data_IF_105821259143
#
_entry.id   IF_105821259143
#
_cell.length_a   1.000
_cell.length_b   1.000
_cell.length_c   1.000
_cell.angle_alpha   90.00
_cell.angle_beta   90.00
_cell.angle_gamma   90.00
#
_symmetry.space_group_name_H-M   'P 1'
#
loop_
_entity.id
_entity.type
_entity.pdbx_description
1 polymer ?
#
# COMPACT_ATOMS: atom_id res chain seq x y z
N UNK A 1 -0.57 5.37 -13.36
CA UNK A 1 -1.72 4.71 -13.03
C UNK A 1 -1.86 4.83 -11.24
N UNK A 2 -2.50 5.74 -10.89
CA UNK A 2 -2.33 5.67 -9.27
C UNK A 2 -3.64 4.90 -8.86
N UNK A 3 -2.97 3.40 -8.40
CA UNK A 3 -3.96 2.83 -8.21
C UNK A 3 -3.75 2.74 -6.55
N UNK A 4 -2.36 3.43 -5.93
CA UNK A 4 -2.36 3.53 -4.41
C UNK A 4 -2.45 5.07 -4.03
N UNK A 5 -3.05 5.60 -4.49
CA UNK A 5 -3.49 7.36 -4.14
C UNK A 5 -4.12 7.51 -3.68
N UNK A 6 -4.45 7.57 -2.35
CA UNK A 6 -5.56 7.83 -1.42
C UNK A 6 -6.04 8.95 -0.75
N UNK A 7 -7.57 9.39 -1.24
CA UNK A 7 -7.87 10.58 -0.88
C UNK A 7 -7.86 10.67 0.43
N UNK A 8 -7.43 12.02 1.21
CA UNK A 8 -7.42 12.32 2.79
C UNK A 8 -8.55 13.46 3.09
N UNK A 9 -8.59 13.52 3.81
CA UNK A 9 -9.64 14.78 5.10
C UNK A 9 -8.92 15.64 5.90
N UNK A 10 -8.42 16.75 5.89
CA UNK A 10 -7.40 17.75 6.87
C UNK A 10 -9.04 18.16 7.51
N UNK A 11 -8.37 18.28 8.99
CA UNK A 11 -9.76 18.45 9.39
C UNK A 11 -8.34 19.26 10.69
N UNK A 12 -8.62 20.47 10.80
CA UNK A 12 -8.54 21.90 11.71
C UNK A 12 -8.91 21.10 12.95
N UNK A 13 -7.82 21.24 14.50
CA UNK A 13 -8.47 20.76 15.67
C UNK A 13 -7.68 20.91 16.84
N UNK A 14 -7.69 22.61 17.57
CA UNK A 14 -7.36 22.93 18.69
C UNK A 14 -5.71 22.54 18.25
N UNK A 15 -5.38 23.48 17.25
CA UNK A 15 -3.76 24.30 16.78
C UNK A 15 -3.03 22.27 16.35
N UNK A 16 -4.00 21.63 16.01
CA UNK A 16 -3.52 20.49 15.27
C UNK A 16 -4.16 20.44 14.04
N UNK A 17 -3.70 19.39 13.06
CA UNK A 17 -4.23 19.34 11.59
C UNK A 17 -4.77 17.63 11.94
N UNK A 18 -5.98 17.49 11.92
CA UNK A 18 -6.39 15.25 12.26
C UNK A 18 -6.30 15.22 10.17
N UNK A 19 -6.23 13.72 10.06
CA UNK A 19 -5.83 13.59 8.29
C UNK A 19 -6.77 12.32 8.66
N UNK A 20 -7.49 11.94 8.26
CA UNK A 20 -8.57 10.94 7.93
C UNK A 20 -8.36 10.64 6.38
N UNK A 21 -8.64 9.17 6.00
CA UNK A 21 -9.26 8.65 4.84
C UNK A 21 -10.43 7.51 4.74
N UNK A 22 -10.81 8.39 3.91
CA UNK A 22 -12.46 7.77 3.84
C UNK A 22 -12.68 6.45 2.90
N UNK A 23 -11.42 6.36 2.42
CA UNK A 23 -11.18 4.39 1.99
C UNK A 23 -11.02 3.46 2.62
N UNK A 24 -10.21 4.08 3.98
CA UNK A 24 -9.16 3.46 4.72
C UNK A 24 -9.31 4.01 6.05
N UNK A 25 -10.43 3.95 6.27
CA UNK A 25 -11.36 4.73 7.67
C UNK A 25 -10.10 3.82 9.75
N UNK A 26 -9.63 2.88 9.05
CA UNK A 26 -8.85 2.20 10.33
C UNK A 26 -7.26 3.27 10.34
N UNK A 27 -7.33 3.93 9.23
CA UNK A 27 -5.79 4.46 8.92
C UNK A 27 -6.36 6.46 9.80
N UNK A 28 -5.89 6.87 10.86
CA UNK A 28 -6.18 7.69 11.40
C UNK A 28 -4.60 8.79 12.33
N UNK A 29 -4.82 9.78 11.42
CA UNK A 29 -3.02 10.76 12.53
C UNK A 29 -3.24 11.96 12.52
N UNK A 30 -2.83 12.99 12.79
CA UNK A 30 -2.65 14.16 13.31
C UNK A 30 -1.13 14.81 12.69
N UNK A 31 -0.89 15.95 12.91
CA UNK A 31 0.35 16.80 12.85
C UNK A 31 0.09 18.13 13.80
N UNK A 32 1.29 18.68 13.86
CA UNK A 32 0.98 19.87 14.52
C UNK A 32 1.04 21.17 13.18
N UNK A 33 0.91 20.88 12.20
CA UNK A 33 0.80 21.41 10.65
C UNK A 33 0.07 20.51 9.66
N UNK A 34 -0.24 21.01 8.42
CA UNK A 34 -0.70 20.24 7.38
C UNK A 34 0.60 18.88 7.19
N UNK A 35 1.71 20.16 6.68
CA UNK A 35 2.86 19.06 6.41
C UNK A 35 3.26 17.98 7.40
N UNK A 36 3.50 18.30 8.33
CA UNK A 36 3.68 17.57 9.91
C UNK A 36 2.90 15.84 9.33
N UNK A 37 1.10 17.03 9.31
CA UNK A 37 -0.03 15.87 9.21
C UNK A 37 0.05 14.72 8.12
N UNK A 38 0.35 15.65 6.69
CA UNK A 38 0.40 14.44 5.44
C UNK A 38 2.09 13.38 5.71
N UNK A 39 2.97 13.33 6.39
CA UNK A 39 4.04 12.83 6.82
C UNK A 39 3.64 11.74 7.06
N UNK A 40 3.27 11.94 8.70
CA UNK A 40 2.17 10.97 9.42
C UNK A 40 1.28 9.89 8.43
N UNK A 41 0.87 10.64 7.89
CA UNK A 41 -0.61 9.69 7.27
C UNK A 41 0.25 8.71 6.27
N UNK A 42 1.46 9.03 5.69
CA UNK A 42 1.83 7.40 4.44
C UNK A 42 2.08 6.98 5.99
N UNK A 43 2.81 6.86 7.10
CA UNK A 43 2.55 5.62 8.02
C UNK A 43 1.10 5.25 8.72
N UNK A 44 0.55 6.00 8.77
CA UNK A 44 -0.92 5.21 9.31
C UNK A 44 -1.40 4.72 8.24
N UNK A 45 -1.69 5.06 6.70
CA UNK A 45 -1.74 4.66 5.97
C UNK A 45 -0.88 3.05 5.97
N UNK A 46 0.63 3.56 5.41
CA UNK A 46 1.08 1.75 5.98
C UNK A 46 0.77 0.43 6.83
N UNK A 47 0.92 1.56 8.22
CA UNK A 47 -0.17 0.78 8.83
C UNK A 47 -1.50 -0.25 8.96
N UNK A 48 -2.44 0.43 8.22
CA UNK A 48 -3.86 0.08 8.00
C UNK A 48 -3.84 -1.01 6.69
N UNK A 49 -3.03 -0.61 6.08
CA UNK A 49 -2.95 -1.52 4.87
C UNK A 49 -2.03 -2.82 5.44
N UNK A 50 -1.36 -2.76 6.00
CA UNK A 50 -0.22 -4.57 6.49
C UNK A 50 -1.42 -4.78 7.16
N UNK A 51 -2.44 -4.23 7.92
CA UNK A 51 -3.61 -5.19 8.67
C UNK A 51 -5.04 -5.78 7.75
N UNK A 52 -4.73 -5.30 6.48
CA UNK A 52 -5.19 -5.83 5.35
C UNK A 52 -4.65 -7.10 5.15
N UNK A 53 -3.46 -6.89 4.76
CA UNK A 53 -2.65 -7.90 4.17
C UNK A 53 -2.44 -9.03 4.84
N UNK A 54 -2.25 -9.02 6.24
CA UNK A 54 -2.16 -10.09 7.51
C UNK A 54 -3.95 -10.58 7.42
N UNK A 55 -5.16 -9.98 7.87
CA UNK A 55 -6.01 -10.24 7.59
C UNK A 55 -6.73 -10.88 6.03
N UNK A 56 -5.60 -11.01 5.32
CA UNK A 56 -5.80 -12.06 3.56
C UNK A 56 -7.01 -11.36 3.36
N UNK A 57 -7.52 -9.72 3.09
CA UNK A 57 -8.11 -8.86 3.03
C UNK A 57 -7.87 -8.22 1.49
N UNK A 58 -9.03 -8.32 0.46
CA UNK A 58 -8.59 -7.29 -0.40
C UNK A 58 -8.45 -5.76 -0.07
N UNK A 59 -7.45 -5.35 -0.84
CA UNK A 59 -7.39 -3.74 -0.32
C UNK A 59 -8.22 -2.77 -0.73
N UNK A 60 -8.09 -1.63 -0.40
CA UNK A 60 -9.68 -0.59 -0.61
C UNK A 60 -9.36 -0.40 -1.56
N UNK A 61 -9.97 -0.16 -2.69
CA UNK A 61 -9.90 0.85 -4.08
C UNK A 61 -10.10 2.27 -3.57
N UNK A 62 -8.65 2.71 -3.76
CA UNK A 62 -8.84 4.15 -3.85
C UNK A 62 -9.95 5.38 -4.34
N UNK A 63 -10.75 6.23 -3.65
CA UNK A 63 -11.82 6.69 -4.39
C UNK A 63 -11.61 7.73 -5.16
N UNK A 64 -11.73 8.50 -6.12
CA UNK A 64 -11.29 9.56 -7.01
C UNK A 64 -11.22 11.05 -5.86
N UNK A 65 -10.37 11.19 -6.06
CA UNK A 65 -10.19 12.65 -5.08
C UNK A 65 -11.21 13.37 -5.90
N UNK A 66 -11.76 14.45 -4.75
CA UNK A 66 -12.46 15.60 -5.00
C UNK A 66 -11.67 16.66 -5.29
N UNK A 67 -12.15 17.82 -5.99
CA UNK A 67 -11.16 19.02 -6.14
C UNK A 67 -10.59 19.92 -5.34
N UNK A 68 -9.38 20.14 -5.55
CA UNK A 68 -8.63 20.49 -4.13
C UNK A 68 -8.40 19.14 -3.38
N UNK A 69 -8.82 17.72 -3.20
CA UNK A 69 -8.55 17.15 -2.15
C UNK A 69 -7.16 16.42 -2.40
N UNK A 70 -6.71 16.46 -1.15
CA UNK A 70 -4.97 15.89 -1.41
C UNK A 70 -5.04 14.23 -1.35
N UNK A 71 -4.18 13.88 -1.98
CA UNK A 71 -3.35 12.00 -1.83
C UNK A 71 -2.53 11.68 -0.77
N UNK A 72 -2.69 10.37 -0.52
CA UNK A 72 -1.64 10.40 0.33
C UNK A 72 -1.05 8.74 -0.48
N UNK A 73 0.24 8.39 -0.78
CA UNK A 73 0.52 7.09 -1.44
C UNK A 73 1.32 6.59 -0.73
N UNK A 74 1.90 5.20 -0.17
CA UNK A 74 2.98 4.66 0.19
C UNK A 74 4.08 4.74 -0.85
N UNK A 75 5.45 4.56 -0.31
CA UNK A 75 6.27 4.41 -0.65
C UNK A 75 6.42 3.55 -1.63
N UNK A 76 7.27 4.28 -3.23
CA UNK A 76 7.19 3.26 -4.46
C UNK A 76 7.24 1.82 -4.05
N UNK A 77 8.92 1.48 -3.60
CA UNK A 77 9.00 -0.02 -2.53
C UNK A 77 7.62 -0.62 -2.22
N UNK A 78 6.92 0.21 -1.49
CA UNK A 78 5.53 -0.47 -0.62
C UNK A 78 4.35 -0.18 -1.87
N UNK A 79 4.29 0.39 -2.75
CA UNK A 79 3.06 -0.05 -4.20
C UNK A 79 3.19 -1.14 -4.27
N UNK A 80 4.99 -1.24 -5.18
CA UNK A 80 5.41 -2.66 -5.85
C UNK A 80 4.71 -3.81 -4.80
N UNK A 81 4.67 -4.08 -3.75
CA UNK A 81 4.44 -5.48 -2.63
C UNK A 81 2.93 -5.01 -3.09
N UNK A 82 2.16 -3.80 -3.11
CA UNK A 82 0.56 -3.84 -2.80
C UNK A 82 0.17 -4.25 -3.83
N UNK A 83 0.96 -3.36 -4.89
CA UNK A 83 0.29 -4.20 -6.30
C UNK A 83 0.51 -6.05 -6.73
N UNK A 84 1.55 -7.40 -6.16
CA UNK A 84 1.64 -7.69 -6.23
C UNK A 84 1.13 -8.51 -5.24
N UNK A 85 0.51 -8.21 -3.91
CA UNK A 85 -0.41 -8.83 -3.09
C UNK A 85 -2.26 -8.53 -4.07
N UNK A 86 -2.13 -7.47 -4.82
CA UNK A 86 -3.53 -7.29 -5.48
C UNK A 86 -3.82 -8.38 -6.63
N UNK A 87 -2.68 -8.40 -7.05
CA UNK A 87 -2.59 -9.54 -8.37
C UNK A 87 -3.08 -10.76 -7.78
N UNK A 88 -2.08 -10.77 -6.77
CA UNK A 88 -2.38 -12.58 -6.26
C UNK A 88 -3.47 -12.69 -5.70
N UNK A 89 -4.15 -11.91 -4.70
CA UNK A 89 -5.46 -12.06 -4.16
C UNK A 89 -6.22 -12.06 -5.38
N UNK A 90 -6.84 -11.24 -6.36
CA UNK A 90 -7.63 -10.73 -7.56
C UNK A 90 -7.58 -12.26 -8.52
N UNK A 91 -6.83 -12.81 -8.64
CA UNK A 91 -6.26 -14.28 -9.04
C UNK A 91 -6.66 -15.19 -8.27
N UNK A 92 -6.73 -14.85 -7.34
CA UNK A 92 -7.42 -15.76 -6.08
C UNK A 92 -6.15 -17.24 -5.95
N UNK A 93 -5.06 -16.64 -5.88
CA UNK A 93 -4.15 -17.63 -6.09
C UNK A 93 -3.14 -17.16 -4.44
N UNK A 94 -2.50 -18.01 -3.65
CA UNK A 94 -2.24 -18.45 -2.10
C UNK A 94 -1.18 -18.46 -1.98
N UNK A 95 -0.13 -17.86 -1.44
CA UNK A 95 1.04 -18.01 -0.69
C UNK A 95 1.90 -19.02 -1.39
N UNK A 96 1.26 -19.98 -0.46
CA UNK A 96 1.98 -21.40 -1.18
C UNK A 96 1.97 -21.54 -2.65
N UNK A 97 1.01 -21.45 -3.47
CA UNK A 97 1.27 -21.14 -4.92
C UNK A 97 1.81 -20.27 -5.40
N UNK A 98 2.26 -19.46 -5.12
CA UNK A 98 3.17 -18.40 -5.40
C UNK A 98 4.75 -18.83 -5.19
N UNK A 99 4.69 -19.46 -3.94
CA UNK A 99 6.21 -19.47 -3.40
C UNK A 99 6.40 -20.79 -4.36
N UNK A 100 5.43 -21.94 -5.04
CA UNK A 100 5.69 -22.71 -5.62
C UNK A 100 6.39 -21.99 -6.80
N UNK A 101 5.10 -21.04 -7.47
CA UNK A 101 6.10 -20.80 -9.05
C UNK A 101 7.09 -19.84 -9.21
N UNK A 102 7.36 -18.87 -7.96
CA UNK A 102 9.16 -18.87 -7.75
C UNK A 102 10.21 -19.73 -7.37
N UNK A 103 9.52 -21.25 -6.66
CA UNK A 103 10.61 -21.77 -6.37
C UNK A 103 11.04 -21.47 -4.75
N UNK A 104 10.51 -20.28 -4.14
CA UNK A 104 10.63 -19.73 -3.24
C UNK A 104 10.27 -20.51 -1.84
N UNK A 105 10.97 -20.19 -0.83
CA UNK A 105 10.68 -20.44 0.49
C UNK A 105 9.75 -19.63 1.35
N UNK A 106 8.43 -20.07 2.15
CA UNK A 106 7.44 -19.27 2.68
C UNK A 106 7.55 -18.06 3.38
N UNK A 107 9.18 -18.14 4.41
CA UNK A 107 9.50 -16.84 4.89
C UNK A 107 10.21 -15.77 3.55
N UNK A 108 10.62 -16.34 2.68
CA UNK A 108 10.34 -15.38 1.93
C UNK A 108 9.57 -14.85 0.67
N UNK A 109 8.43 -15.45 1.00
CA UNK A 109 6.74 -14.88 0.59
C UNK A 109 6.52 -14.13 1.34
N UNK A 110 6.88 -14.28 3.20
CA UNK A 110 6.34 -13.45 3.66
C UNK A 110 6.46 -12.32 4.19
N UNK A 111 8.33 -11.94 3.84
CA UNK A 111 9.32 -10.81 3.77
C UNK A 111 8.50 -10.28 2.30
N UNK A 112 8.19 -10.26 1.54
CA UNK A 112 7.28 -10.14 0.25
C UNK A 112 6.68 -9.46 0.65
N UNK A 113 5.68 -9.44 1.60
CA UNK A 113 4.23 -9.26 1.30
C UNK A 113 4.06 -8.21 3.03
N UNK A 114 5.60 -8.15 3.65
CA UNK A 114 5.64 -7.15 4.52
C UNK A 114 6.63 -5.85 4.30
N UNK A 115 5.53 -4.95 4.42
CA UNK A 115 5.68 -3.52 3.64
C UNK A 115 6.67 -3.00 4.47
N UNK A 116 7.38 -3.47 5.57
CA UNK A 116 8.32 -2.44 6.27
C UNK A 116 10.10 -3.16 5.92
N UNK A 117 9.62 -4.35 5.30
CA UNK A 117 10.94 -5.46 4.75
C UNK A 117 11.05 -4.33 3.28
N UNK A 118 12.94 -4.00 3.53
CA UNK A 118 13.16 -3.68 2.09
C UNK A 118 13.26 -4.60 1.12
N UNK A 119 12.81 -4.89 0.29
CA UNK A 119 12.49 -6.11 -0.64
C UNK A 119 13.14 -5.48 -1.80
N UNK A 120 13.96 -6.34 -2.56
CA UNK A 120 14.66 -5.82 -4.13
C UNK A 120 13.83 -5.72 -4.89
N UNK A 121 13.86 -4.82 -5.39
CA UNK A 121 12.94 -4.46 -6.58
C UNK A 121 12.63 -5.35 -7.76
N UNK A 122 13.99 -6.02 -7.89
CA UNK A 122 14.04 -7.51 -8.84
C UNK A 122 13.54 -8.42 -8.08
N UNK A 123 13.08 -9.13 -6.72
CA UNK A 123 12.52 -9.80 -6.22
C UNK A 123 10.70 -9.19 -6.77
N UNK A 124 10.27 -8.18 -6.74
CA UNK A 124 9.27 -7.73 -6.83
C UNK A 124 8.65 -8.00 -8.15
N UNK A 125 9.70 -8.01 -9.25
CA UNK A 125 9.46 -8.23 -10.32
C UNK A 125 9.35 -9.76 -10.92
N UNK A 126 9.89 -10.42 -10.17
CA UNK A 126 10.06 -11.90 -9.91
C UNK A 126 8.35 -12.31 -9.52
N UNK A 127 8.06 -11.72 -8.54
CA UNK A 127 6.32 -12.30 -7.94
C UNK A 127 5.40 -11.58 -9.13
N UNK A 128 5.99 -10.49 -9.12
CA UNK A 128 4.79 -9.81 -10.14
C UNK A 128 4.48 -10.98 -11.97
N UNK A 129 5.76 -11.00 -12.00
CA UNK A 129 5.97 -12.10 -13.70
C UNK A 129 5.08 -13.47 -13.33
N UNK A 130 5.65 -13.64 -12.02
CA UNK A 130 5.06 -14.99 -11.44
C UNK A 130 3.12 -15.28 -11.77
N UNK A 131 2.48 -14.10 -11.54
CA UNK A 131 1.49 -13.53 -11.35
C UNK A 131 1.08 -13.27 -13.25
N UNK A 132 1.73 -13.02 -13.91
CA UNK A 132 1.11 -12.47 -15.63
C UNK A 132 1.74 -11.00 -15.78
N UNK A 133 2.11 -10.40 -14.24
CA UNK A 133 1.98 -9.32 -14.59
C UNK A 133 3.27 -8.56 -14.80
N UNK A 134 3.66 -7.22 -14.93
CA UNK A 134 5.09 -6.73 -15.00
C UNK A 134 4.96 -5.07 -13.85
N UNK A 135 6.19 -5.12 -13.63
CA UNK A 135 6.05 -4.02 -12.87
C UNK A 135 6.64 -2.65 -14.06
N UNK A 136 6.44 -1.30 -13.97
CA UNK A 136 6.55 -0.51 -14.37
C UNK A 136 6.80 0.51 -13.63
N UNK A 137 7.77 1.24 -13.84
CA UNK A 137 8.37 2.57 -12.92
C UNK A 137 8.64 3.76 -13.60
N UNK A 138 7.69 4.68 -13.29
CA UNK A 138 7.47 5.85 -13.52
C UNK A 138 8.64 6.79 -12.83
N UNK A 139 8.87 7.73 -12.96
CA UNK A 139 9.83 8.83 -12.27
C UNK A 139 9.10 9.80 -13.10
N UNK A 140 8.12 11.19 -12.39
CA UNK A 140 7.15 12.03 -13.21
C UNK A 140 7.89 13.30 -12.32
#
# INVERSE_FOLDING_TARGET
>A
MKIFDYPVTLTPDEGTVIVTFADVPEAITFGMDEDEALLQAVDALESALTFYIEDRKLLPTPSKPKKGQKTVRPSALECGKLGVYQAMTEQGIKKSELARRLGWHMPQIDRLFDLRHASKLDQIEAAASALGKHVKLQIA
#
